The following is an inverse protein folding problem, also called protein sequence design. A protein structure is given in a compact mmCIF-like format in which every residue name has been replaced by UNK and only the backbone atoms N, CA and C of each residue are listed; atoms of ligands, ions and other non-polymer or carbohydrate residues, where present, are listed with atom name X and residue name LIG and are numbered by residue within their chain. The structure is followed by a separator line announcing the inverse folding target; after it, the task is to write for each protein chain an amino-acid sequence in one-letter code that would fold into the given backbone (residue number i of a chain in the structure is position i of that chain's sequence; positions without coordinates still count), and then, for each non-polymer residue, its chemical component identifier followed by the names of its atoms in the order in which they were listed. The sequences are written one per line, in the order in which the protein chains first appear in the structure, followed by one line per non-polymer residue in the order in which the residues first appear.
data_IF_448198116432
#
_entry.id   IF_448198116432
#
_cell.length_a   1.000
_cell.length_b   1.000
_cell.length_c   1.000
_cell.angle_alpha   90.00
_cell.angle_beta   90.00
_cell.angle_gamma   90.00
#
_symmetry.space_group_name_H-M   'P 1'
#
loop_
_entity.id
_entity.type
_entity.pdbx_description
1 polymer ?
#
# COMPACT_ATOMS: atom_id res chain seq x y z
N UNK A 1 11.11 1.07 -10.60
CA UNK A 1 9.86 -0.19 -11.02
C UNK A 1 8.44 0.28 -10.56
N UNK A 2 7.02 0.30 -11.43
CA UNK A 2 6.21 0.98 -10.63
C UNK A 2 5.21 -0.06 -10.58
N UNK A 3 4.50 -0.79 -9.52
CA UNK A 3 3.94 -2.24 -8.75
C UNK A 3 2.55 -1.54 -8.78
N UNK A 4 1.63 -2.44 -8.85
CA UNK A 4 -0.01 -2.29 -8.71
C UNK A 4 -0.21 -2.83 -7.33
N UNK A 5 0.61 -3.39 -6.49
CA UNK A 5 0.24 -3.34 -5.04
C UNK A 5 1.86 -3.33 -4.29
N UNK A 6 1.32 -3.71 -2.93
CA UNK A 6 2.05 -3.86 -1.60
C UNK A 6 1.36 -4.20 -1.03
N UNK A 7 1.45 -6.02 -0.43
CA UNK A 7 0.51 -6.20 0.92
C UNK A 7 1.56 -7.00 2.22
N UNK A 8 1.14 -5.96 3.40
CA UNK A 8 2.37 -6.44 4.50
C UNK A 8 1.36 -6.79 5.60
N UNK A 9 0.83 -8.42 5.92
CA UNK A 9 0.45 -8.98 7.00
C UNK A 9 -1.07 -9.79 5.44
N UNK A 10 -0.63 -10.79 5.02
CA UNK A 10 -1.17 -11.46 4.38
C UNK A 10 -2.19 -12.16 5.20
N UNK A 11 -1.53 -13.55 5.85
CA UNK A 11 -2.03 -14.36 6.63
C UNK A 11 -2.52 -15.59 6.00
N UNK A 12 -2.75 -15.52 4.63
CA UNK A 12 -3.26 -16.34 3.68
C UNK A 12 -4.48 -15.88 2.98
N UNK A 13 -5.08 -14.95 3.26
CA UNK A 13 -7.01 -14.85 2.95
C UNK A 13 -7.14 -13.31 2.48
N UNK A 14 -8.06 -13.50 1.41
CA UNK A 14 -8.61 -11.52 1.01
C UNK A 14 -7.44 -10.76 0.95
N UNK A 15 -6.25 -11.52 0.11
CA UNK A 15 -5.33 -10.56 -0.05
C UNK A 15 -4.95 -10.26 -1.75
N UNK A 16 -4.59 -9.23 -2.19
CA UNK A 16 -4.84 -8.33 -3.59
C UNK A 16 -4.14 -9.31 -4.26
N UNK A 17 -2.79 -10.30 -4.02
CA UNK A 17 -2.50 -11.61 -5.07
C UNK A 17 -3.39 -12.26 -5.75
N UNK A 18 -4.67 -12.75 -4.58
CA UNK A 18 -5.28 -13.68 -5.16
C UNK A 18 -6.40 -13.03 -6.06
N UNK A 19 -6.62 -11.97 -5.62
CA UNK A 19 -7.58 -11.15 -6.24
C UNK A 19 -7.17 -10.11 -7.75
N UNK A 20 -5.34 -10.36 -7.71
CA UNK A 20 -4.68 -9.74 -8.99
C UNK A 20 -4.95 -10.31 -10.39
N UNK A 21 -4.86 -9.90 -11.35
CA UNK A 21 -4.48 -10.06 -12.77
C UNK A 21 -3.20 -10.78 -13.19
N UNK A 22 -3.45 -11.75 -14.52
CA UNK A 22 -2.08 -12.25 -14.34
C UNK A 22 -1.07 -11.54 -14.91
N UNK A 23 -1.30 -9.96 -15.59
CA UNK A 23 -0.21 -8.78 -15.65
C UNK A 23 0.10 -8.18 -14.39
N UNK A 24 -0.07 -8.64 -13.18
CA UNK A 24 -0.30 -7.69 -12.07
C UNK A 24 1.29 -8.01 -11.84
N UNK A 25 1.94 -6.52 -10.97
CA UNK A 25 3.31 -6.37 -10.39
C UNK A 25 3.16 -6.14 -8.83
N UNK A 26 3.31 -7.02 -7.71
CA UNK A 26 3.15 -6.71 -6.76
C UNK A 26 4.14 -6.96 -5.80
N UNK A 27 4.32 -7.24 -4.43
CA UNK A 27 4.86 -7.99 -3.45
C UNK A 27 3.84 -8.14 -2.18
N UNK A 28 4.28 -9.65 -1.75
CA UNK A 28 2.75 -10.15 -0.73
C UNK A 28 4.05 -10.24 0.41
N UNK A 29 4.02 -9.69 1.49
CA UNK A 29 5.21 -9.88 2.72
C UNK A 29 4.15 -10.39 3.90
N UNK A 30 5.32 -11.33 4.00
CA UNK A 30 4.45 -11.94 5.63
C UNK A 30 5.61 -12.63 6.60
N UNK A 31 5.38 -12.20 7.89
CA UNK A 31 6.33 -12.95 8.65
C UNK A 31 6.38 -14.50 8.72
N UNK A 32 5.12 -15.32 8.48
CA UNK A 32 5.22 -16.77 8.22
C UNK A 32 4.99 -17.03 7.13
N UNK A 33 6.42 -18.16 6.79
CA UNK A 33 6.26 -18.68 5.36
C UNK A 33 4.83 -19.06 4.60
N UNK A 34 4.67 -20.41 6.02
CA UNK A 34 3.40 -21.28 5.42
C UNK A 34 2.07 -20.37 4.79
N UNK A 35 2.07 -19.01 5.58
CA UNK A 35 1.04 -18.41 4.62
C UNK A 35 1.25 -17.98 3.18
N UNK A 36 2.53 -17.35 2.75
CA UNK A 36 3.34 -17.07 1.96
C UNK A 36 3.05 -18.15 0.38
N UNK A 37 3.52 -19.63 1.36
CA UNK A 37 3.23 -20.91 0.21
C UNK A 37 2.04 -21.01 -0.48
N UNK A 38 0.95 -20.55 0.84
CA UNK A 38 -0.53 -21.05 0.07
C UNK A 38 -0.79 -20.28 -0.89
N UNK A 39 -0.46 -18.85 -1.10
CA UNK A 39 -0.57 -17.73 -1.89
C UNK A 39 -0.36 -18.21 -3.61
N UNK A 40 -1.30 -17.82 -4.42
CA UNK A 40 -1.02 -18.08 -6.15
C UNK A 40 0.35 -17.49 -5.93
N UNK A 41 1.18 -17.90 -7.36
CA UNK A 41 2.35 -17.68 -7.67
C UNK A 41 1.94 -17.19 -9.29
N UNK A 42 1.95 -15.70 -9.14
CA UNK A 42 2.23 -14.75 -10.46
C UNK A 42 3.50 -14.52 -11.23
N UNK A 43 3.75 -14.47 -12.51
CA UNK A 43 4.94 -13.98 -12.62
C UNK A 43 5.86 -12.80 -12.47
N UNK A 44 5.04 -12.02 -12.72
CA UNK A 44 5.02 -10.34 -11.64
C UNK A 44 4.98 -10.04 -10.49
N UNK A 45 5.10 -10.91 -9.58
CA UNK A 45 4.30 -11.03 -8.26
C UNK A 45 5.99 -11.47 -7.32
N UNK A 46 6.30 -11.25 -6.38
CA UNK A 46 7.18 -11.89 -5.37
C UNK A 46 6.45 -11.95 -4.40
N UNK A 47 7.08 -12.79 -3.60
CA UNK A 47 6.66 -13.12 -2.17
C UNK A 47 7.56 -13.22 -0.80
N UNK A 48 7.98 -12.33 0.63
CA UNK A 48 8.73 -11.61 1.17
C UNK A 48 8.83 -12.34 2.14
N UNK A 49 9.29 -13.43 3.02
CA UNK A 49 9.62 -13.81 4.23
C UNK A 49 10.24 -12.66 4.87
N UNK A 50 9.50 -11.88 5.67
CA UNK A 50 10.01 -11.01 6.63
C UNK A 50 9.03 -10.28 7.16
N UNK A 51 9.05 -9.95 8.54
CA UNK A 51 8.47 -9.04 9.03
C UNK A 51 8.62 -7.71 9.05
N UNK A 52 7.91 -6.36 8.63
CA UNK A 52 8.38 -4.82 8.47
C UNK A 52 7.53 -4.33 9.50
N UNK A 53 8.76 -3.40 9.73
CA UNK A 53 9.02 -2.24 11.20
C UNK A 53 9.32 -1.03 11.03
N UNK A 54 9.63 -0.34 11.68
CA UNK A 54 10.23 0.79 12.06
C UNK A 54 12.00 0.70 12.36
N UNK A 55 12.46 -0.46 11.83
CA UNK A 55 13.74 -0.93 12.20
C UNK A 55 14.53 -2.06 11.28
N UNK A 56 15.52 -2.52 11.28
CA UNK A 56 16.18 -3.33 10.65
C UNK A 56 16.65 -4.48 11.80
N UNK A 57 16.82 -6.07 11.31
CA UNK A 57 17.02 -6.88 12.17
C UNK A 57 16.54 -8.28 12.56
N UNK A 58 16.45 -9.11 13.46
CA UNK A 58 15.20 -9.90 13.58
C UNK A 58 14.31 -10.02 14.58
N UNK A 59 12.86 -10.10 14.92
CA UNK A 59 12.15 -10.91 15.87
C UNK A 59 11.47 -11.52 15.77
N UNK A 60 11.21 -11.82 16.71
CA UNK A 60 10.15 -12.74 16.98
C UNK A 60 8.91 -12.76 16.98
N UNK A 61 8.18 -13.78 16.25
CA UNK A 61 6.91 -14.18 15.82
C UNK A 61 6.21 -14.93 16.48
N UNK A 62 4.95 -14.92 16.87
CA UNK A 62 4.18 -15.46 17.91
C UNK A 62 3.19 -15.70 16.86
N UNK A 63 2.85 -16.73 16.66
CA UNK A 63 1.72 -17.40 16.23
C UNK A 63 0.79 -18.60 16.41
N UNK A 64 -0.08 -19.04 15.72
CA UNK A 64 -0.99 -20.52 16.35
C UNK A 64 -0.88 -21.10 14.56
N UNK A 65 0.00 -22.10 14.70
CA UNK A 65 0.01 -22.96 13.28
C UNK A 65 -1.42 -23.40 12.60
N UNK A 66 -1.90 -23.32 11.69
CA UNK A 66 -3.59 -24.14 11.09
C UNK A 66 -3.60 -25.83 11.60
N UNK A 67 -2.72 -26.26 11.53
CA UNK A 67 -2.54 -27.74 12.28
C UNK A 67 -3.28 -27.57 13.86
N UNK A 68 -2.34 -26.71 14.50
CA UNK A 68 -2.96 -26.57 15.88
C UNK A 68 -3.85 -26.46 16.40
N UNK A 69 -4.21 -25.34 15.89
CA UNK A 69 -5.83 -24.80 15.53
C UNK A 69 -6.55 -26.06 15.63
N UNK A 70 -6.43 -26.78 14.32
CA UNK A 70 -7.57 -28.14 14.21
C UNK A 70 -7.36 -28.57 15.07
N UNK A 71 -6.12 -28.90 15.54
CA UNK A 71 -5.76 -30.21 16.61
C UNK A 71 -6.84 -29.78 17.96
N UNK A 72 -6.59 -28.89 18.37
CA UNK A 72 -6.99 -28.18 19.62
C UNK A 72 -8.66 -27.51 19.44
N UNK A 73 -9.07 -27.66 18.10
CA UNK A 73 -10.50 -27.25 18.23
C UNK A 73 -10.95 -25.74 18.23
N UNK A 74 -9.60 -25.00 18.00
CA UNK A 74 -9.25 -23.24 18.25
C UNK A 74 -10.37 -22.80 17.26
N UNK A 75 -10.54 -21.77 17.46
CA UNK A 75 -11.35 -20.32 16.24
C UNK A 75 -10.57 -20.17 15.07
N UNK A 76 -11.06 -20.39 14.14
CA UNK A 76 -10.48 -20.01 12.62
C UNK A 76 -9.33 -19.03 12.28
N UNK A 77 -10.28 -17.90 13.32
CA UNK A 77 -10.33 -16.40 13.00
C UNK A 77 -8.67 -16.30 13.68
N UNK A 78 -8.08 -16.98 14.60
CA UNK A 78 -7.12 -17.06 15.41
C UNK A 78 -5.46 -17.42 14.72
N UNK A 79 -5.72 -18.24 13.10
CA UNK A 79 -4.65 -18.26 12.09
C UNK A 79 -4.02 -16.53 11.91
N UNK A 80 -4.73 -15.48 12.19
CA UNK A 80 -4.89 -14.32 11.57
C UNK A 80 -3.95 -13.28 12.79
N UNK A 81 -4.10 -13.80 13.60
CA UNK A 81 -3.76 -13.20 14.85
C UNK A 81 -2.09 -13.29 15.10
N UNK A 82 -1.43 -13.35 14.16
CA UNK A 82 -0.17 -13.43 14.69
C UNK A 82 0.57 -11.87 15.19
N UNK A 83 1.40 -11.91 15.92
CA UNK A 83 2.17 -10.56 16.36
C UNK A 83 3.84 -10.33 16.46
N UNK A 84 4.13 -9.57 16.43
CA UNK A 84 5.71 -9.69 16.80
C UNK A 84 5.95 -9.30 18.27
N UNK A 85 7.12 -9.63 18.38
CA UNK A 85 7.60 -9.31 20.11
C UNK A 85 7.11 -9.94 20.99
N UNK A 86 5.45 -9.62 20.90
CA UNK A 86 4.35 -10.53 22.28
C UNK A 86 3.36 -11.34 21.13
N UNK A 87 3.31 -12.61 22.10
CA UNK A 87 1.58 -13.03 21.93
C UNK A 87 0.67 -11.74 21.49
N UNK A 88 -0.46 -12.16 20.73
CA UNK A 88 -1.45 -11.47 20.39
C UNK A 88 -2.47 -10.94 21.59
N UNK A 89 -2.74 -9.81 21.90
CA UNK A 89 -3.71 -10.00 23.12
C UNK A 89 -4.70 -10.66 22.97
N UNK A 90 -5.41 -10.90 21.75
CA UNK A 90 -7.02 -11.56 21.73
C UNK A 90 -6.93 -12.92 21.89
N UNK A 91 -5.46 -13.47 21.50
CA UNK A 91 -5.25 -15.02 21.11
C UNK A 91 -5.26 -15.43 22.23
N UNK A 92 -4.22 -14.61 23.71
CA UNK A 92 -4.27 -14.61 24.81
C UNK A 92 -5.34 -15.05 25.53
N UNK A 93 -7.09 -13.52 25.65
CA UNK A 93 -8.02 -13.93 26.13
C UNK A 93 -8.81 -14.95 25.87
N UNK A 94 -8.75 -15.41 24.34
CA UNK A 94 -9.26 -16.65 23.32
C UNK A 94 -8.73 -18.04 24.38
N UNK A 95 -7.50 -18.10 24.66
CA UNK A 95 -6.64 -19.03 24.99
C UNK A 95 -7.61 -19.47 26.27
N UNK A 96 -7.20 -18.39 27.41
CA UNK A 96 -7.86 -18.10 29.05
C UNK A 96 -9.17 -18.85 29.12
N UNK A 97 -10.07 -18.40 27.96
CA UNK A 97 -11.22 -18.52 28.24
C UNK A 97 -11.83 -20.06 27.62
N UNK A 98 -10.92 -20.69 27.04
CA UNK A 98 -11.09 -22.18 26.48
C UNK A 98 -10.23 -23.04 27.63
N UNK A 99 -9.44 -22.47 28.92
CA UNK A 99 -8.63 -22.64 29.48
C UNK A 99 -7.79 -23.88 29.07
N UNK A 100 -6.61 -23.16 27.86
CA UNK A 100 -5.59 -24.04 26.93
C UNK A 100 -4.91 -23.27 27.14
N UNK A 101 -3.76 -23.72 28.12
CA UNK A 101 -2.00 -23.02 28.34
C UNK A 101 -1.39 -22.61 27.09
N UNK A 102 -1.25 -21.97 26.50
CA UNK A 102 -0.50 -20.86 25.53
C UNK A 102 0.92 -21.80 25.12
N UNK A 103 1.51 -22.12 25.74
CA UNK A 103 2.38 -23.14 25.68
C UNK A 103 1.83 -24.65 24.96
N UNK A 104 0.75 -24.58 25.12
CA UNK A 104 0.60 -25.95 24.65
C UNK A 104 -0.10 -25.71 22.92
N UNK A 105 0.09 -24.72 21.92
CA UNK A 105 -0.62 -24.10 21.21
C UNK A 105 0.17 -23.10 20.08
N UNK A 106 0.69 -21.78 21.16
CA UNK A 106 1.67 -21.09 20.56
C UNK A 106 2.93 -21.34 20.32
N UNK A 107 3.49 -21.15 18.86
CA UNK A 107 4.47 -21.09 18.37
C UNK A 107 5.05 -19.31 18.27
N UNK A 108 6.91 -19.74 18.23
CA UNK A 108 7.50 -18.36 18.40
C UNK A 108 8.56 -18.83 17.16
N UNK A 109 8.76 -18.41 16.64
CA UNK A 109 10.14 -18.42 15.41
C UNK A 109 10.45 -16.85 14.77
N UNK A 110 12.06 -16.89 15.23
CA UNK A 110 12.73 -15.38 14.70
C UNK A 110 12.65 -15.47 13.21
N UNK A 111 12.04 -14.20 12.64
CA UNK A 111 11.81 -13.78 11.49
C UNK A 111 13.39 -12.67 11.05
N UNK A 112 13.80 -12.48 9.87
CA UNK A 112 14.17 -10.95 9.48
C UNK A 112 12.63 -10.23 9.62
N UNK A 113 13.32 -8.70 9.93
CA UNK A 113 12.20 -7.22 9.98
C UNK A 113 13.05 -6.55 9.22
N UNK A 114 13.01 -5.59 8.54
CA UNK A 114 13.04 -4.82 7.38
C UNK A 114 11.66 -3.30 7.72
N UNK A 115 13.21 -2.21 8.03
CA UNK A 115 12.05 -1.30 7.66
C UNK A 115 11.37 -1.13 5.78
N UNK A 116 10.34 -0.51 5.25
CA UNK A 116 9.41 -0.93 4.24
C UNK A 116 10.45 -0.32 2.81
N UNK A 117 11.12 0.75 3.39
CA UNK A 117 12.16 1.73 2.81
C UNK A 117 13.37 0.97 2.15
N UNK A 118 13.87 -0.04 2.85
CA UNK A 118 14.55 -0.99 2.90
C UNK A 118 14.43 -1.96 1.58
N UNK A 119 13.13 -2.96 1.65
CA UNK A 119 12.13 -3.45 0.97
C UNK A 119 12.04 -2.77 -0.29
N UNK A 120 11.87 -1.80 0.04
CA UNK A 120 11.77 -0.96 -1.73
C UNK A 120 12.48 -0.44 -2.20
N UNK A 121 13.84 -0.54 -1.78
CA UNK A 121 14.95 -0.46 -1.93
C UNK A 121 15.80 -1.93 -3.08
N UNK A 122 15.62 -2.57 -2.23
CA UNK A 122 15.79 -4.26 -2.34
C UNK A 122 15.36 -4.57 -3.59
N UNK A 123 14.01 -4.15 -3.86
CA UNK A 123 13.44 -4.67 -5.07
C UNK A 123 12.91 -3.83 -6.08
N UNK A 124 13.92 -2.85 -5.88
CA UNK A 124 14.02 -1.51 -7.24
C UNK A 124 12.85 -0.84 -7.28
N UNK A 125 11.93 -0.42 -5.86
CA UNK A 125 10.62 0.09 -6.43
C UNK A 125 10.65 1.68 -6.00
N UNK A 126 9.88 2.04 -7.14
CA UNK A 126 9.83 3.40 -7.38
C UNK A 126 8.51 4.59 -6.74
N UNK A 127 7.35 3.03 -7.01
CA UNK A 127 5.88 4.02 -6.91
C UNK A 127 5.33 2.87 -6.62
N UNK A 128 4.40 2.96 -6.35
CA UNK A 128 3.15 1.80 -6.19
C UNK A 128 1.80 2.39 -6.01
N UNK A 129 0.94 1.36 -6.78
CA UNK A 129 -0.64 1.94 -7.09
C UNK A 129 -0.85 1.59 -5.33
N UNK A 130 -1.33 0.66 -4.79
CA UNK A 130 -2.13 0.54 -3.67
C UNK A 130 -1.05 -0.43 -2.12
N UNK A 131 -0.74 0.10 -1.26
CA UNK A 131 -0.42 -0.09 -0.29
C UNK A 131 -1.10 -0.74 0.71
N UNK A 132 -1.12 -1.58 0.99
CA UNK A 132 -2.08 -2.55 2.13
C UNK A 132 -1.10 -2.71 3.19
N UNK A 133 -1.89 -2.05 4.15
CA UNK A 133 -1.28 -3.12 5.48
C UNK A 133 -2.03 -3.73 6.44
N UNK A 134 -1.66 -4.35 7.43
CA UNK A 134 -2.89 -5.22 8.18
C UNK A 134 -1.98 -5.89 9.20
N UNK A 135 -1.07 -5.40 9.69
CA UNK A 135 -0.55 -5.65 10.67
C UNK A 135 -1.01 -6.09 12.52
N UNK A 136 -2.39 -6.41 12.76
CA UNK A 136 -3.04 -6.91 13.62
C UNK A 136 -2.78 -5.22 14.85
N UNK A 137 -2.54 -3.80 14.35
CA UNK A 137 -2.57 -2.88 15.51
C UNK A 137 -0.44 -2.16 15.27
N UNK A 138 0.08 -3.06 14.48
CA UNK A 138 1.58 -2.56 14.22
C UNK A 138 1.46 -1.33 12.85
N UNK A 139 0.31 -1.34 12.53
CA UNK A 139 0.02 -0.84 10.82
C UNK A 139 0.51 1.13 10.85
N UNK A 140 0.46 1.66 11.85
CA UNK A 140 0.59 2.81 11.84
C UNK A 140 2.27 3.58 12.10
N UNK A 141 2.66 1.86 12.79
CA UNK A 141 4.09 2.38 13.66
C UNK A 141 4.63 2.12 11.65
N UNK A 142 4.57 1.05 11.01
CA UNK A 142 4.68 0.93 9.60
C UNK A 142 5.35 2.02 8.70
N UNK A 143 4.09 2.93 8.56
CA UNK A 143 3.24 3.58 7.85
C UNK A 143 4.15 5.24 8.38
N UNK A 144 3.91 5.35 9.80
CA UNK A 144 4.89 6.68 10.16
C UNK A 144 6.32 6.96 9.62
N UNK A 145 6.70 5.28 9.93
CA UNK A 145 8.61 5.10 9.35
C UNK A 145 8.88 5.07 7.95
N UNK A 146 8.24 4.83 7.01
CA UNK A 146 7.49 4.52 5.33
C UNK A 146 7.39 5.87 5.21
N UNK A 147 6.84 7.08 5.40
CA UNK A 147 6.32 8.52 5.37
C UNK A 147 7.43 9.09 6.26
N UNK A 148 8.38 8.70 7.05
CA UNK A 148 9.26 9.60 7.48
C UNK A 148 10.38 9.93 6.33
N UNK A 149 10.76 9.39 5.27
CA UNK A 149 11.87 9.15 4.27
C UNK A 149 11.41 8.65 2.83
N UNK A 150 9.94 8.61 2.49
CA UNK A 150 9.18 8.57 1.53
C UNK A 150 9.58 9.87 0.75
N UNK A 151 9.88 9.25 -0.64
CA UNK A 151 10.03 10.70 -1.88
C UNK A 151 8.50 10.91 -2.33
N UNK A 152 7.67 11.84 -3.03
CA UNK A 152 7.05 11.87 -3.72
C UNK A 152 6.62 10.78 -4.30
N UNK A 153 7.72 10.04 -5.49
CA UNK A 153 7.36 9.13 -6.33
C UNK A 153 7.02 7.86 -5.84
N UNK A 154 7.98 7.55 -4.00
CA UNK A 154 7.22 6.57 -3.85
C UNK A 154 5.86 6.48 -2.78
N UNK A 155 5.38 7.43 -2.95
CA UNK A 155 3.96 7.58 -1.73
C UNK A 155 2.80 6.77 -2.67
N UNK A 156 2.21 5.76 -2.17
CA UNK A 156 1.18 5.24 -2.88
C UNK A 156 -0.04 6.03 -3.37
N UNK A 157 -0.51 5.41 -4.45
CA UNK A 157 -1.92 6.35 -5.22
C UNK A 157 -3.19 5.95 -4.17
N UNK A 158 -2.51 4.55 -3.38
CA UNK A 158 -3.76 4.03 -2.55
C UNK A 158 -3.29 3.90 -1.29
N UNK A 159 -3.85 3.99 0.30
CA UNK A 159 -3.33 3.00 1.12
C UNK A 159 -4.57 2.57 2.02
N UNK A 160 -4.73 1.89 2.31
CA UNK A 160 -5.44 0.86 3.25
C UNK A 160 -4.89 0.33 4.06
N UNK A 161 -5.10 0.32 5.43
CA UNK A 161 -4.53 0.10 6.82
C UNK A 161 -6.04 0.07 7.93
N UNK A 162 -5.26 -1.38 8.80
CA UNK A 162 -6.11 -1.23 9.73
C UNK A 162 -6.40 -0.57 11.06
N UNK A 163 -7.18 0.57 11.25
CA UNK A 163 -7.45 1.27 12.49
C UNK A 163 -8.49 0.77 13.29
N UNK A 164 -8.94 0.02 13.60
CA UNK A 164 -9.86 -0.63 14.51
C UNK A 164 -9.29 -0.84 15.99
N UNK A 165 -10.52 -1.50 16.66
CA UNK A 165 -9.87 -1.05 18.50
C UNK A 165 -8.10 -1.66 18.65
N UNK A 166 -7.51 -1.98 18.48
CA UNK A 166 -6.33 -2.82 18.53
C UNK A 166 -5.21 -1.51 18.30
N UNK A 167 -5.12 -0.43 17.74
CA UNK A 167 -4.72 0.54 17.12
C UNK A 167 -5.16 1.79 18.04
N UNK A 168 -4.24 2.52 18.61
CA UNK A 168 -3.73 3.92 19.98
C UNK A 168 -4.66 4.93 18.68
N UNK A 169 -5.93 5.01 19.28
CA UNK A 169 -6.95 6.12 18.11
C UNK A 169 -5.78 7.71 18.29
N UNK A 170 -5.52 7.75 19.29
CA UNK A 170 -4.33 9.49 19.38
C UNK A 170 -3.09 9.08 17.85
N UNK A 171 -2.62 7.93 17.94
CA UNK A 171 -1.68 7.50 17.00
C UNK A 171 -2.35 7.29 15.58
N UNK A 172 -3.08 6.95 15.15
CA UNK A 172 -4.01 6.78 14.11
C UNK A 172 -4.55 8.13 13.83
N UNK A 173 -5.59 8.85 14.35
CA UNK A 173 -5.62 10.37 14.16
C UNK A 173 -4.33 11.01 13.75
N UNK A 174 -3.36 11.36 14.41
CA UNK A 174 -2.18 12.18 14.30
C UNK A 174 -1.28 11.72 12.36
N UNK A 175 -1.60 10.31 12.16
CA UNK A 175 -1.36 9.43 10.80
C UNK A 175 -2.03 10.14 9.98
N UNK A 176 -3.36 10.21 10.43
CA UNK A 176 -4.46 10.66 9.22
C UNK A 176 -4.10 11.70 8.82
N UNK A 177 -4.05 13.02 9.87
CA UNK A 177 -3.81 14.20 9.89
C UNK A 177 -2.51 14.63 8.90
N UNK A 178 -1.34 14.08 9.23
CA UNK A 178 -0.36 13.87 8.55
C UNK A 178 -0.67 13.56 7.34
N UNK A 179 -0.96 12.45 6.55
CA UNK A 179 -1.68 12.23 5.38
C UNK A 179 -2.31 13.26 4.68
N UNK A 180 -3.30 13.63 5.02
CA UNK A 180 -3.77 14.45 4.40
C UNK A 180 -3.26 15.67 3.97
N UNK A 181 -2.31 16.42 5.11
CA UNK A 181 -1.33 17.27 5.16
C UNK A 181 -0.44 17.26 3.53
N UNK A 182 -0.19 15.67 3.78
CA UNK A 182 0.77 14.94 2.60
C UNK A 182 -0.05 15.08 0.99
N UNK A 183 -1.02 15.40 1.12
CA UNK A 183 -2.09 15.56 -0.45
C UNK A 183 -3.08 13.76 0.04
N UNK A 184 -3.19 13.45 0.51
CA UNK A 184 -4.33 12.14 0.73
C UNK A 184 -6.09 12.85 1.00
N UNK A 185 -6.42 12.47 0.33
CA UNK A 185 -7.95 12.51 0.53
C UNK A 185 -8.85 10.90 1.02
N UNK A 186 -9.53 11.44 2.08
CA UNK A 186 -9.91 9.97 2.88
C UNK A 186 -11.04 9.57 1.75
N UNK A 187 -11.33 8.56 1.78
CA UNK A 187 -12.09 7.83 1.03
C UNK A 187 -13.75 6.78 2.28
N UNK A 188 -12.69 5.98 3.13
CA UNK A 188 -13.36 5.68 4.17
C UNK A 188 -12.42 5.63 5.14
N UNK A 189 -12.94 5.73 6.09
CA UNK A 189 -12.47 5.62 7.46
C UNK A 189 -13.50 5.53 8.94
N UNK A 190 -13.48 4.80 9.84
CA UNK A 190 -13.77 4.52 11.37
C UNK A 190 -13.26 5.14 12.09
N UNK A 191 -13.20 6.09 12.87
CA UNK A 191 -12.32 6.11 13.97
C UNK A 191 -13.66 6.23 15.05
N UNK A 192 -12.70 5.79 16.30
CA UNK A 192 -13.39 5.83 17.65
C UNK A 192 -13.17 3.97 17.56
N UNK A 193 -12.77 2.71 17.01
CA UNK A 193 -13.02 1.40 17.21
C UNK A 193 -14.34 0.87 16.73
N UNK A 194 -14.46 1.33 15.51
CA UNK A 194 -15.08 0.85 14.25
C UNK A 194 -14.58 -0.20 13.37
N UNK A 195 -15.79 -1.11 12.72
CA UNK A 195 -15.28 -1.85 12.05
C UNK A 195 -14.89 -2.26 10.46
N UNK A 196 -14.04 -0.98 10.44
CA UNK A 196 -13.32 -0.91 9.28
C UNK A 196 -12.24 -0.41 8.68
N UNK A 197 -11.17 -0.88 7.84
CA UNK A 197 -10.07 -0.04 8.04
C UNK A 197 -10.22 1.54 6.93
N UNK A 198 -9.11 1.96 7.36
CA UNK A 198 -8.78 3.25 6.93
C UNK A 198 -8.52 3.41 5.67
N UNK A 199 -9.19 3.81 4.22
CA UNK A 199 -8.80 3.83 3.12
C UNK A 199 -8.64 5.18 2.83
N UNK A 200 -7.14 5.38 2.13
CA UNK A 200 -7.15 7.43 1.80
C UNK A 200 -6.18 7.28 0.04
N UNK A 201 -6.88 7.90 -0.79
CA UNK A 201 -6.29 8.05 -1.80
C UNK A 201 -5.46 9.67 -1.84
N UNK A 202 -4.61 9.44 -2.70
CA UNK A 202 -3.17 10.38 -3.37
C UNK A 202 -4.24 11.16 -4.34
N UNK A 203 -4.42 12.63 -3.97
CA UNK A 203 -4.80 13.28 -4.21
C UNK A 203 -3.65 14.77 -5.41
N UNK A 204 -3.67 14.24 -6.68
CA UNK A 204 -2.70 14.58 -7.20
C UNK A 204 -2.55 16.10 -7.26
N UNK A 205 -3.38 16.86 -7.32
CA UNK A 205 -4.28 18.31 -7.36
C UNK A 205 -3.62 19.05 -5.91
N UNK A 206 -3.50 18.06 -4.89
CA UNK A 206 -3.20 18.35 -3.82
C UNK A 206 -1.43 17.96 -3.27
N UNK A 207 -0.63 17.89 -4.18
CA UNK A 207 0.84 17.65 -4.32
C UNK A 207 1.19 19.38 -4.09
N UNK A 208 2.41 19.63 -3.44
CA UNK A 208 2.79 20.82 -3.37
C UNK A 208 4.54 20.23 -3.52
N UNK A 209 5.03 21.81 -4.36
CA UNK A 209 6.19 22.32 -4.77
C UNK A 209 6.50 21.77 -6.15
N UNK A 210 7.67 22.13 -6.71
CA UNK A 210 7.93 22.27 -8.35
C UNK A 210 7.60 20.83 -8.46
N UNK A 211 6.93 20.56 -9.48
CA UNK A 211 6.94 19.30 -11.10
C UNK A 211 8.07 19.04 -11.34
N UNK A 212 9.08 18.29 -11.30
CA UNK A 212 10.18 17.69 -12.29
C UNK A 212 10.27 16.82 -12.62
N UNK A 213 9.98 15.50 -11.77
CA UNK A 213 9.76 13.83 -11.68
C UNK A 213 8.74 13.79 -12.28
N UNK A 214 9.11 12.10 -13.20
CA UNK A 214 8.10 11.59 -13.99
C UNK A 214 8.10 10.14 -13.55
N UNK A 215 6.80 9.81 -13.17
CA UNK A 215 6.84 8.46 -12.93
C UNK A 215 5.61 7.91 -13.97
N UNK A 216 5.81 6.74 -14.23
CA UNK A 216 5.26 6.11 -15.56
C UNK A 216 4.30 4.53 -14.87
N UNK A 217 3.49 4.75 -14.85
CA UNK A 217 2.35 3.69 -14.59
C UNK A 217 1.47 3.04 -16.23
N UNK A 218 2.09 2.05 -16.35
CA UNK A 218 1.07 1.12 -17.30
C UNK A 218 -0.14 0.43 -16.72
N UNK A 219 -1.32 0.61 -17.47
CA UNK A 219 -2.78 -0.53 -17.09
C UNK A 219 -3.18 1.04 -16.21
N UNK A 220 -2.60 2.59 -16.33
CA UNK A 220 -3.36 3.16 -15.34
C UNK A 220 -3.61 4.73 -16.22
N UNK A 221 -4.94 4.96 -15.86
CA UNK A 221 -5.01 7.08 -16.23
C UNK A 221 -5.54 7.49 -15.50
N UNK A 222 -4.91 8.96 -15.61
CA UNK A 222 -5.21 9.59 -14.73
C UNK A 222 -6.76 10.47 -15.15
N UNK A 223 -7.37 10.78 -13.92
CA UNK A 223 -9.11 11.33 -13.57
C UNK A 223 -8.80 12.65 -14.07
N UNK A 224 -9.89 13.02 -15.28
CA UNK A 224 -10.08 14.05 -15.48
C UNK A 224 -9.07 14.94 -16.59
N UNK A 225 -9.95 16.06 -17.54
CA UNK A 225 -9.18 16.61 -18.51
C UNK A 225 -8.97 18.00 -17.89
N UNK A 226 -7.95 18.78 -18.37
CA UNK A 226 -8.08 20.51 -17.83
C UNK A 226 -9.53 20.83 -18.36
N UNK A 227 -9.42 22.25 -18.54
CA UNK A 227 -10.66 23.04 -18.54
C UNK A 227 -10.04 23.78 -20.15
N UNK A 228 -11.41 23.44 -20.97
CA UNK A 228 -11.74 23.10 -22.27
C UNK A 228 -10.54 22.77 -23.51
N UNK A 229 -10.32 21.15 -22.64
CA UNK A 229 -9.32 20.70 -23.08
C UNK A 229 -10.40 19.27 -23.80
N UNK A 230 -9.90 18.81 -25.42
CA UNK A 230 -10.73 17.76 -26.19
C UNK A 230 -9.73 16.74 -26.42
N UNK A 231 -10.36 15.25 -26.08
CA UNK A 231 -9.34 14.47 -26.84
C UNK A 231 -9.71 13.75 -28.23
N UNK A 232 -11.23 14.67 -28.75
CA UNK A 232 -11.00 14.38 -30.03
C UNK A 232 -10.33 15.52 -31.25
N UNK A 233 -9.94 16.73 -30.60
CA UNK A 233 -9.29 17.47 -31.08
C UNK A 233 -8.20 18.22 -30.34
N UNK A 234 -6.91 17.43 -30.10
CA UNK A 234 -5.57 17.89 -29.73
C UNK A 234 -5.47 19.46 -29.67
N UNK A 235 -5.12 19.94 -28.71
CA UNK A 235 -4.55 21.14 -28.78
C UNK A 235 -2.79 21.19 -28.74
N UNK A 236 -2.49 19.69 -28.87
CA UNK A 236 -1.13 19.77 -29.17
C UNK A 236 -0.36 18.60 -30.12
N UNK A 237 0.83 18.28 -30.16
CA UNK A 237 1.07 17.13 -31.46
C UNK A 237 0.39 15.62 -30.61
N UNK A 238 0.33 14.81 -31.08
CA UNK A 238 -0.21 13.54 -30.69
C UNK A 238 1.48 12.43 -30.53
N UNK A 239 2.09 13.51 -29.81
CA UNK A 239 3.31 12.56 -29.17
C UNK A 239 3.51 12.79 -28.06
N UNK A 240 4.14 12.15 -27.32
CA UNK A 240 4.64 12.48 -25.71
C UNK A 240 5.21 13.64 -25.44
N UNK A 241 6.53 14.17 -26.10
CA UNK A 241 7.17 15.17 -25.70
C UNK A 241 6.56 16.85 -25.93
N UNK A 242 5.36 16.60 -26.78
CA UNK A 242 4.45 17.55 -27.10
C UNK A 242 3.10 17.56 -25.92
N UNK A 243 2.49 16.55 -25.79
CA UNK A 243 1.65 16.48 -24.65
C UNK A 243 2.54 16.52 -23.24
N UNK A 244 3.45 16.33 -22.69
CA UNK A 244 3.87 16.43 -21.44
C UNK A 244 4.53 17.94 -21.41
N UNK A 245 5.55 18.90 -22.76
CA UNK A 245 4.91 20.39 -22.82
C UNK A 245 3.96 21.14 -21.87
N UNK A 246 2.96 20.71 -23.24
CA UNK A 246 1.65 21.24 -23.49
C UNK A 246 0.70 21.01 -21.32
N UNK A 247 1.23 19.83 -21.02
CA UNK A 247 0.43 19.60 -19.57
C UNK A 247 1.47 19.82 -18.28
N UNK A 248 2.44 20.50 -18.50
CA UNK A 248 3.22 21.54 -17.88
C UNK A 248 3.42 22.98 -18.00
N UNK A 249 2.55 23.19 -19.15
CA UNK A 249 1.52 24.57 -19.13
C UNK A 249 0.65 25.05 -18.49
N UNK A 250 -0.19 23.79 -18.47
CA UNK A 250 -1.08 23.54 -18.12
C UNK A 250 -1.67 23.43 -16.09
N UNK A 251 0.39 23.20 -16.31
CA UNK A 251 0.14 22.44 -14.55
C UNK A 251 -0.16 21.35 -14.29
N UNK A 252 -1.11 20.62 -14.97
CA UNK A 252 -1.60 19.29 -15.32
C UNK A 252 -1.15 18.54 -14.42
N UNK A 253 -1.67 17.28 -13.99
CA UNK A 253 -1.07 16.25 -13.44
C UNK A 253 -0.01 14.92 -14.09
N UNK A 254 -0.40 15.23 -15.40
CA UNK A 254 0.12 14.38 -16.62
C UNK A 254 -0.29 14.31 -17.45
N UNK A 255 0.27 12.52 -18.28
CA UNK A 255 0.08 12.11 -19.96
C UNK A 255 -0.40 11.31 -19.60
N UNK A 256 -1.62 10.73 -20.25
CA UNK A 256 -2.11 9.23 -20.41
C UNK A 256 -2.44 8.96 -22.00
N UNK A 257 -1.47 8.00 -22.07
CA UNK A 257 -1.67 7.30 -23.38
C UNK A 257 -2.87 6.55 -23.44
N UNK A 258 -4.10 6.73 -24.56
CA UNK A 258 -4.89 5.79 -24.60
C UNK A 258 -5.94 5.87 -26.46
N UNK A 259 -6.21 4.70 -26.73
CA UNK A 259 -7.24 4.75 -27.91
C UNK A 259 -6.15 5.29 -28.82
N UNK A 260 -5.24 5.27 -28.85
CA UNK A 260 -3.79 5.82 -29.66
C UNK A 260 -3.71 7.32 -29.56
N UNK A 261 -3.63 7.81 -28.50
CA UNK A 261 -3.74 9.30 -28.11
C UNK A 261 -3.07 9.58 -27.21
N UNK A 262 -2.16 11.09 -26.76
CA UNK A 262 -1.66 11.52 -25.89
C UNK A 262 -1.92 12.39 -25.09
N UNK A 263 -3.42 11.82 -24.20
CA UNK A 263 -3.84 13.30 -23.71
C UNK A 263 -3.61 13.85 -22.70
N UNK A 264 -3.32 14.78 -22.47
CA UNK A 264 -2.86 15.56 -21.03
C UNK A 264 -4.07 15.57 -20.40
N UNK A 265 -4.08 15.28 -18.85
CA UNK A 265 -5.31 14.87 -17.76
C UNK A 265 -4.89 15.80 -16.76
N UNK A 266 -5.65 16.60 -16.49
CA UNK A 266 -5.53 17.23 -14.77
C UNK A 266 -5.35 16.21 -13.85
N UNK A 267 -5.79 15.05 -13.69
CA UNK A 267 -5.06 13.85 -13.10
C UNK A 267 -5.75 14.42 -11.53
N UNK A 268 -7.01 14.22 -10.90
CA UNK A 268 -7.11 14.12 -9.27
C UNK A 268 -6.68 13.01 -8.83
N UNK A 269 -6.81 11.59 -9.41
CA UNK A 269 -6.52 10.61 -8.96
C UNK A 269 -6.03 9.42 -10.01
N UNK A 270 -4.87 8.25 -9.80
CA UNK A 270 -4.96 7.51 -10.48
C UNK A 270 -5.80 6.26 -10.50
N UNK A 271 -6.15 5.45 -11.56
CA UNK A 271 -6.93 4.80 -11.93
C UNK A 271 -6.54 3.84 -12.79
N UNK A 272 -6.93 2.88 -12.33
CA UNK A 272 -7.09 1.09 -13.33
C UNK A 272 -8.00 1.09 -14.10
N UNK A 273 -7.64 0.59 -15.66
CA UNK A 273 -7.97 0.70 -16.43
C UNK A 273 -8.60 -0.87 -16.59
N UNK A 274 -9.89 -0.87 -17.16
CA UNK A 274 -10.09 -2.02 -17.60
C UNK A 274 -10.29 -2.19 -19.02
N UNK A 275 -10.62 -1.26 -20.13
CA UNK A 275 -11.11 -1.15 -21.07
C UNK A 275 -9.83 -0.93 -22.40
N UNK A 276 -8.92 -0.11 -21.58
CA UNK A 276 -7.72 -0.21 -22.82
C UNK A 276 -6.78 -0.80 -22.27
N UNK A 277 -6.35 -2.08 -22.58
CA UNK A 277 -5.17 -2.88 -22.17
C UNK A 277 -4.03 -1.98 -22.59
N UNK A 278 -3.30 -0.96 -23.24
CA UNK A 278 -2.44 -0.49 -23.89
C UNK A 278 -2.18 0.90 -22.71
N UNK A 279 -3.18 1.00 -21.69
CA UNK A 279 -3.40 2.92 -21.57
C UNK A 279 -1.88 2.57 -20.22
N UNK A 280 -1.42 4.08 -20.54
CA UNK A 280 -0.22 4.35 -19.97
C UNK A 280 0.13 5.28 -19.50
N UNK A 281 0.12 5.73 -18.15
CA UNK A 281 0.11 7.43 -17.55
C UNK A 281 1.75 7.89 -17.08
N UNK A 282 2.12 9.07 -17.84
CA UNK A 282 3.23 9.64 -17.17
C UNK A 282 3.02 10.59 -16.08
N UNK A 283 2.94 10.65 -15.16
CA UNK A 283 2.26 11.35 -13.60
C UNK A 283 3.93 12.35 -13.77
N UNK A 284 3.37 13.87 -13.35
CA UNK A 284 4.25 14.44 -12.57
C UNK A 284 4.17 14.80 -11.58
N UNK A 285 5.43 14.78 -10.39
CA UNK A 285 5.19 14.47 -9.44
C UNK A 285 6.25 15.69 -8.74
N UNK A 286 5.95 16.43 -7.70
CA UNK A 286 6.76 17.18 -7.24
C UNK A 286 8.72 16.64 -7.32
N UNK A 287 9.53 17.18 -7.28
CA UNK A 287 10.93 16.65 -7.44
C UNK A 287 11.01 16.68 -5.42
N UNK A 288 11.51 15.26 -5.38
CA UNK A 288 11.88 15.20 -4.07
C UNK A 288 13.09 16.02 -3.36
N UNK A 289 12.27 17.10 -2.56
CA UNK A 289 12.90 17.57 -1.13
C UNK A 289 12.55 17.10 0.01
N UNK A 290 12.93 16.29 1.31
CA UNK A 290 12.83 16.21 2.18
C UNK A 290 11.92 16.90 3.19
N UNK A 291 10.83 17.27 2.80
CA UNK A 291 9.68 18.10 3.94
C UNK A 291 9.23 17.64 5.05
N UNK A 292 10.36 18.13 5.48
CA UNK A 292 10.23 17.78 6.82
C UNK A 292 8.48 18.51 7.20
N UNK A 293 7.08 17.84 7.26
CA UNK A 293 6.00 18.58 7.50
C UNK A 293 6.45 18.65 9.36
N UNK A 294 5.97 19.52 10.38
CA UNK A 294 6.19 20.01 11.58
C UNK A 294 5.04 19.18 12.14
N UNK A 295 5.28 18.61 13.44
CA UNK A 295 4.43 17.94 14.23
C UNK A 295 3.54 18.52 14.67
#
# INVERSE_FOLDING_TARGET
MFLDFIEIGTSDFNTLIQAAGPAAHGLSIDPISLYLDRLPNRPGCKKINAAISNFEGTVEVYFIPPQVIAKHRLPNWLRGCNSIGAPHPTVARQLDKMGIAPELVLMRQPVPCHRLQTVLRQQDVQGVFMLKVDTEGHDAVILNDFFSDATPEQRPHQIIFESNKLSDSETIHRLIAKLILMGYDIVACETGGGASDTHLRLNLNRLKGERGSIQTAKGYYLEGYPKNYSPLNLPHENNLDSALKYANQLQAAGVTFQYGRYEVRQGRYLQHSTKDLQVCSWITLPEGTNHTYPL
#
